data_IF_639037525042
#
_entry.id   IF_639037525042
#
_cell.length_a   1.000
_cell.length_b   1.000
_cell.length_c   1.000
_cell.angle_alpha   90.00
_cell.angle_beta   90.00
_cell.angle_gamma   90.00
#
_symmetry.space_group_name_H-M   'P 1'
#
loop_
_entity.id
_entity.type
_entity.pdbx_description
1 polymer ?
#
# COMPACT_ATOMS: atom_id res chain seq x y z
N UNK A 1 -12.33 31.98 -13.06
CA UNK A 1 -11.91 30.60 -12.78
C UNK A 1 -13.90 29.80 -12.99
N UNK A 2 -14.00 28.42 -13.61
CA UNK A 2 -15.42 28.27 -14.02
C UNK A 2 -15.10 27.59 -12.44
N UNK A 3 -16.89 27.17 -11.88
CA UNK A 3 -17.08 26.00 -10.97
C UNK A 3 -15.97 25.05 -10.90
N UNK A 4 -16.33 24.00 -12.47
CA UNK A 4 -15.70 23.08 -12.66
C UNK A 4 -13.90 22.86 -12.25
N UNK A 5 -13.44 24.06 -12.91
CA UNK A 5 -11.79 24.36 -12.17
C UNK A 5 -11.82 24.15 -10.58
N UNK A 6 -12.74 24.84 -10.21
CA UNK A 6 -12.51 24.39 -8.43
C UNK A 6 -12.89 23.25 -7.80
N UNK A 7 -13.45 22.67 -8.82
CA UNK A 7 -14.09 21.26 -7.99
C UNK A 7 -12.82 20.14 -8.53
N UNK A 8 -12.24 20.19 -9.76
CA UNK A 8 -11.31 19.36 -10.46
C UNK A 8 -9.72 19.90 -9.26
N UNK A 9 -9.84 20.79 -8.47
CA UNK A 9 -8.53 21.00 -7.82
C UNK A 9 -8.60 20.37 -6.55
N UNK A 10 -9.98 20.68 -5.97
CA UNK A 10 -10.00 19.72 -4.74
C UNK A 10 -10.17 18.24 -5.11
N UNK A 11 -10.64 18.22 -6.08
CA UNK A 11 -10.44 16.23 -6.32
C UNK A 11 -9.08 15.98 -6.78
N UNK A 12 -8.19 17.04 -7.14
CA UNK A 12 -6.89 16.50 -7.21
C UNK A 12 -6.08 16.76 -6.24
N UNK A 13 -6.02 17.14 -5.32
CA UNK A 13 -5.46 17.70 -3.85
C UNK A 13 -5.75 16.00 -3.15
N UNK A 14 -6.68 15.90 -2.90
CA UNK A 14 -7.54 14.82 -2.07
C UNK A 14 -6.94 13.69 -2.71
N UNK A 15 -6.59 13.52 -4.16
CA UNK A 15 -6.02 12.37 -4.91
C UNK A 15 -4.09 12.27 -4.50
N UNK A 16 -3.94 13.33 -4.38
CA UNK A 16 -2.10 13.68 -4.31
C UNK A 16 -2.51 13.26 -2.40
N UNK A 17 -3.08 13.80 -1.52
CA UNK A 17 -3.18 13.46 -0.46
C UNK A 17 -3.10 11.18 0.18
N UNK A 18 -4.16 11.04 -0.78
CA UNK A 18 -4.77 9.78 -1.00
C UNK A 18 -2.99 8.94 -1.20
N UNK A 19 -2.42 9.74 -2.37
CA UNK A 19 -1.12 8.74 -2.46
C UNK A 19 -0.13 8.78 -1.78
N UNK A 20 -0.15 10.25 -0.88
CA UNK A 20 0.86 10.24 0.22
C UNK A 20 0.67 9.14 1.27
N UNK A 21 -0.96 9.07 1.30
CA UNK A 21 -0.78 7.67 2.85
C UNK A 21 -0.69 7.00 2.18
N UNK A 22 -0.56 6.41 1.09
CA UNK A 22 -0.48 4.89 0.34
C UNK A 22 1.03 5.07 0.51
N UNK A 23 2.15 5.77 -0.05
CA UNK A 23 3.10 6.06 0.17
C UNK A 23 4.05 5.71 1.53
N UNK A 24 3.73 6.38 2.80
CA UNK A 24 3.33 6.10 4.23
C UNK A 24 3.09 4.56 4.84
N UNK A 25 2.14 3.91 3.76
CA UNK A 25 2.17 2.36 4.26
C UNK A 25 2.88 1.73 3.37
N UNK A 26 3.02 1.81 2.57
CA UNK A 26 4.33 1.10 1.41
C UNK A 26 5.78 1.09 2.64
N UNK A 27 5.96 2.48 2.87
CA UNK A 27 7.41 2.39 3.81
C UNK A 27 7.46 1.84 5.33
N UNK A 28 6.31 1.55 5.69
CA UNK A 28 5.70 1.10 7.15
C UNK A 28 5.65 -0.45 6.49
N UNK A 29 5.27 -1.03 5.90
CA UNK A 29 5.19 -2.21 5.48
C UNK A 29 6.45 -3.07 4.85
N UNK A 30 7.25 -2.25 4.37
CA UNK A 30 8.36 -2.65 3.86
C UNK A 30 9.48 -3.23 4.79
N UNK A 31 9.25 -2.93 5.53
CA UNK A 31 10.60 -3.56 6.51
C UNK A 31 9.75 -4.91 7.23
N UNK A 32 8.16 -4.92 7.34
CA UNK A 32 7.58 -6.24 8.20
C UNK A 32 7.67 -7.57 7.20
N UNK A 33 7.81 -6.94 5.71
CA UNK A 33 7.24 -7.99 4.36
C UNK A 33 8.80 -8.57 4.69
N UNK A 34 10.03 -7.09 4.44
CA UNK A 34 11.45 -7.85 4.96
C UNK A 34 11.83 -8.64 6.03
N UNK A 35 11.06 -8.58 7.23
CA UNK A 35 11.55 -9.32 7.85
C UNK A 35 10.78 -11.00 7.77
N UNK A 36 9.14 -10.94 7.77
CA UNK A 36 8.51 -11.99 7.07
C UNK A 36 9.85 -13.13 6.08
N UNK A 37 10.05 -12.25 5.20
CA UNK A 37 11.01 -13.19 4.08
C UNK A 37 11.64 -13.55 4.37
N UNK A 38 12.74 -12.89 5.24
CA UNK A 38 14.29 -12.93 5.62
C UNK A 38 14.36 -14.09 6.87
N UNK A 39 13.54 -13.70 8.00
CA UNK A 39 13.40 -14.99 8.85
C UNK A 39 12.44 -16.43 8.57
N UNK A 40 12.09 -16.20 6.97
CA UNK A 40 11.64 -17.33 6.79
C UNK A 40 9.76 -17.99 7.57
N UNK A 41 9.56 -16.73 7.89
CA UNK A 41 8.01 -17.31 8.75
C UNK A 41 7.05 -17.91 7.59
N UNK A 42 6.93 -18.94 9.09
CA UNK A 42 5.84 -20.01 8.13
C UNK A 42 4.51 -19.63 9.12
N UNK A 43 4.17 -18.42 9.68
CA UNK A 43 2.61 -18.20 10.16
C UNK A 43 2.18 -17.53 8.94
N UNK A 44 1.05 -18.69 8.92
CA UNK A 44 -0.04 -18.04 7.83
C UNK A 44 -0.85 -17.30 8.33
N UNK A 45 -1.20 -16.90 9.32
CA UNK A 45 -2.25 -15.78 10.00
C UNK A 45 -1.06 -14.59 10.03
N UNK A 46 0.11 -14.78 10.46
CA UNK A 46 0.61 -13.35 10.39
C UNK A 46 0.52 -13.11 8.93
N UNK A 47 1.13 -13.53 7.84
CA UNK A 47 1.01 -12.90 6.56
C UNK A 47 -0.51 -12.80 5.91
N UNK A 48 -1.29 -13.96 6.25
CA UNK A 48 -2.67 -13.31 5.56
C UNK A 48 -2.88 -11.81 6.02
N UNK A 49 -2.90 -11.43 7.32
CA UNK A 49 -2.68 -10.11 8.34
C UNK A 49 -1.61 -8.95 7.60
N UNK A 50 -0.93 -9.30 7.39
CA UNK A 50 0.16 -8.47 6.18
C UNK A 50 -0.42 -8.28 5.11
N UNK A 51 -0.73 -9.32 4.56
CA UNK A 51 -1.66 -9.60 3.05
C UNK A 51 -2.78 -8.01 3.25
N UNK A 52 -3.70 -8.44 4.18
CA UNK A 52 -4.78 -7.54 4.07
C UNK A 52 -4.56 -6.32 4.52
N UNK A 53 -3.34 -5.73 5.31
CA UNK A 53 -3.08 -4.60 5.70
C UNK A 53 -2.46 -3.73 4.42
N UNK A 54 -1.83 -5.02 3.55
CA UNK A 54 -1.13 -3.90 2.04
C UNK A 54 -2.77 -4.22 0.57
N UNK A 55 -3.76 -4.78 1.24
CA UNK A 55 -4.48 -4.82 -0.09
C UNK A 55 -4.95 -3.21 0.10
N UNK A 56 -5.33 -2.65 1.15
CA UNK A 56 -6.42 -1.54 1.29
C UNK A 56 -5.29 -0.31 0.25
N UNK A 57 -4.05 -0.42 0.02
CA UNK A 57 -3.12 0.32 -0.57
C UNK A 57 -2.72 -0.04 -1.82
N UNK A 58 -3.41 -0.94 -2.41
CA UNK A 58 -2.89 -1.70 -3.45
C UNK A 58 -3.40 -0.69 -4.95
N UNK A 59 -4.04 0.30 -4.42
CA UNK A 59 -4.49 1.65 -5.75
C UNK A 59 -3.00 2.17 -6.23
N UNK A 60 -2.24 2.11 -5.27
CA UNK A 60 -1.03 2.39 -5.56
C UNK A 60 0.39 1.73 -5.87
N UNK A 61 1.08 1.82 -7.00
CA UNK A 61 1.91 0.37 -8.05
C UNK A 61 2.75 0.02 -6.93
N UNK A 62 3.36 0.93 -5.81
CA UNK A 62 4.45 0.38 -4.96
C UNK A 62 3.87 -0.72 -3.75
N UNK A 63 2.75 -0.30 -3.66
CA UNK A 63 2.19 -1.18 -2.67
C UNK A 63 1.38 -2.43 -3.22
N UNK A 64 1.13 -2.71 -4.55
CA UNK A 64 0.87 -3.81 -5.38
C UNK A 64 1.84 -4.57 -5.43
N UNK A 65 3.41 -3.75 -5.59
CA UNK A 65 4.33 -5.20 -5.63
C UNK A 65 5.16 -5.24 -4.50
N UNK A 66 4.60 -5.18 -3.10
CA UNK A 66 5.04 -5.51 -2.12
C UNK A 66 3.99 -6.71 -1.98
N UNK A 67 2.83 -6.68 -2.25
CA UNK A 67 1.82 -7.07 -1.96
C UNK A 67 2.23 -8.85 -2.42
N UNK A 68 2.04 -8.35 -4.36
CA UNK A 68 3.01 -9.28 -5.01
C UNK A 68 3.92 -10.21 -4.22
N UNK A 69 4.87 -9.49 -3.50
CA UNK A 69 6.25 -10.08 -3.41
C UNK A 69 6.11 -10.89 -2.09
N UNK A 70 4.91 -10.53 -1.17
CA UNK A 70 4.66 -11.56 0.04
C UNK A 70 3.85 -12.91 -0.97
N UNK A 71 2.86 -12.65 -1.58
CA UNK A 71 2.18 -13.39 -2.16
C UNK A 71 2.81 -14.64 -2.67
N UNK A 72 3.84 -14.30 -3.56
CA UNK A 72 4.90 -15.56 -4.16
C UNK A 72 5.64 -16.09 -2.81
N UNK A 73 6.10 -15.31 -1.36
CA UNK A 73 6.98 -16.14 -0.96
C UNK A 73 5.76 -17.24 0.33
N UNK A 74 4.53 -16.90 0.61
CA UNK A 74 3.48 -17.14 0.74
C UNK A 74 3.48 -18.65 0.27
#
# INVERSE_FOLDING_TARGET
>A
MSDYDSLLQSMSALAEEMRGLSALAVAQHTPVVGAIISTRCRDAQYIERTLDGLLDFCGYDPALQLYRRLCRYY
#
